data_IF_812211118282
#
_entry.id   IF_812211118282
#
_cell.length_a   1.000
_cell.length_b   1.000
_cell.length_c   1.000
_cell.angle_alpha   90.00
_cell.angle_beta   90.00
_cell.angle_gamma   90.00
#
_symmetry.space_group_name_H-M   'P 1'
#
loop_
_entity.id
_entity.type
_entity.pdbx_description
1 polymer ?
#
# COMPACT_ATOMS: atom_id res chain seq x y z
N UNK A 1 17.90 -9.62 52.08
CA UNK A 1 17.90 -10.87 50.99
C UNK A 1 17.02 -10.38 49.35
N UNK A 2 15.74 -9.67 49.46
CA UNK A 2 15.52 -9.58 48.52
C UNK A 2 16.12 -8.51 47.42
N UNK A 3 16.75 -7.46 47.92
CA UNK A 3 17.41 -6.87 46.89
C UNK A 3 18.44 -7.43 46.12
N UNK A 4 19.22 -8.10 46.81
CA UNK A 4 20.36 -9.23 46.18
C UNK A 4 20.05 -10.05 45.32
N UNK A 5 18.45 -10.61 45.62
CA UNK A 5 17.65 -11.75 44.81
C UNK A 5 17.14 -11.12 43.07
N UNK A 6 16.77 -9.97 43.30
CA UNK A 6 16.72 -8.73 42.67
C UNK A 6 17.76 -8.49 41.75
N UNK A 7 19.10 -8.35 42.08
CA UNK A 7 19.99 -7.62 41.02
C UNK A 7 20.46 -8.92 40.48
N UNK A 8 20.44 -10.16 41.01
CA UNK A 8 20.98 -11.36 40.16
C UNK A 8 20.03 -11.62 39.33
N UNK A 9 18.77 -11.52 39.68
CA UNK A 9 17.88 -11.64 38.26
C UNK A 9 18.29 -10.12 37.35
N UNK A 10 18.09 -9.54 37.63
CA UNK A 10 18.14 -8.39 36.89
C UNK A 10 19.24 -8.64 35.59
N UNK A 11 20.44 -9.42 36.08
CA UNK A 11 21.83 -9.29 35.56
C UNK A 11 21.15 -11.03 34.60
N UNK A 12 20.42 -11.31 35.00
CA UNK A 12 20.41 -12.97 34.33
C UNK A 12 19.17 -12.43 32.97
N UNK A 13 18.16 -11.28 33.43
CA UNK A 13 17.61 -10.54 32.38
C UNK A 13 17.80 -10.03 30.78
N UNK A 14 18.92 -8.88 31.61
CA UNK A 14 19.68 -8.30 30.78
C UNK A 14 20.80 -9.01 30.23
N UNK A 15 21.13 -10.06 30.55
CA UNK A 15 22.52 -11.06 29.99
C UNK A 15 21.77 -11.83 28.64
N UNK A 16 20.13 -12.50 28.95
CA UNK A 16 19.21 -12.77 27.85
C UNK A 16 19.02 -11.84 26.85
N UNK A 17 18.48 -10.84 27.75
CA UNK A 17 17.83 -9.56 26.62
C UNK A 17 18.85 -9.17 25.56
N UNK A 18 20.27 -8.98 26.22
CA UNK A 18 21.25 -9.16 25.20
C UNK A 18 21.93 -9.83 23.93
N UNK A 19 21.77 -11.01 24.75
CA UNK A 19 22.14 -12.40 24.12
C UNK A 19 21.04 -12.17 23.02
N UNK A 20 19.79 -12.21 23.03
CA UNK A 20 18.66 -12.22 22.15
C UNK A 20 18.66 -10.97 20.67
N UNK A 21 19.16 -9.52 21.82
CA UNK A 21 19.50 -8.90 20.92
C UNK A 21 20.66 -8.79 19.78
N UNK A 22 21.64 -9.82 20.09
CA UNK A 22 22.97 -9.60 19.33
C UNK A 22 22.38 -10.98 18.34
N UNK A 23 21.18 -11.87 18.71
CA UNK A 23 20.83 -12.77 17.69
C UNK A 23 20.74 -12.30 16.22
N UNK A 24 21.33 -12.53 15.04
CA UNK A 24 21.03 -12.21 13.81
C UNK A 24 20.46 -13.12 13.10
N UNK A 25 19.17 -13.51 12.91
CA UNK A 25 18.61 -14.46 12.07
C UNK A 25 18.20 -13.71 10.48
N UNK A 26 18.85 -14.53 9.63
CA UNK A 26 18.98 -14.26 8.10
C UNK A 26 19.48 -12.69 7.78
N UNK A 27 20.60 -12.38 8.66
CA UNK A 27 20.97 -11.22 8.37
C UNK A 27 20.54 -9.51 8.95
N UNK A 28 19.31 -10.05 9.95
CA UNK A 28 18.27 -9.40 10.27
C UNK A 28 18.38 -9.20 11.61
N UNK A 29 18.59 -8.40 12.67
CA UNK A 29 18.26 -8.38 14.09
C UNK A 29 16.83 -8.93 14.37
N UNK A 30 16.86 -9.34 15.88
CA UNK A 30 16.04 -9.88 16.57
C UNK A 30 14.66 -8.75 16.66
N UNK A 31 14.94 -7.66 16.93
CA UNK A 31 14.29 -6.68 17.23
C UNK A 31 13.31 -6.11 16.00
N UNK A 32 14.28 -6.11 14.73
CA UNK A 32 13.56 -6.00 13.12
C UNK A 32 12.78 -7.26 13.24
N UNK A 33 12.87 -7.85 13.32
CA UNK A 33 11.86 -9.04 12.94
C UNK A 33 10.89 -9.10 14.09
N UNK A 34 11.01 -9.00 14.80
CA UNK A 34 10.06 -8.59 16.43
C UNK A 34 8.91 -7.33 15.91
N UNK A 35 9.39 -5.70 15.23
CA UNK A 35 8.94 -4.74 14.75
C UNK A 35 8.13 -5.54 14.26
N UNK A 36 8.84 -6.32 12.87
CA UNK A 36 7.90 -6.67 11.27
C UNK A 36 6.50 -7.48 11.74
N UNK A 37 7.10 -8.77 12.40
CA UNK A 37 5.60 -9.51 12.79
C UNK A 37 4.82 -8.65 13.89
N UNK A 38 5.05 -7.55 14.70
CA UNK A 38 3.98 -6.99 15.64
C UNK A 38 3.17 -5.51 14.43
N UNK A 39 3.59 -5.45 13.10
CA UNK A 39 3.71 -4.61 12.23
C UNK A 39 2.70 -5.40 10.89
N UNK A 40 2.68 -6.58 11.01
CA UNK A 40 2.04 -6.87 10.26
C UNK A 40 1.07 -8.03 11.04
N UNK A 41 0.88 -8.31 12.03
CA UNK A 41 -0.33 -8.81 13.32
C UNK A 41 -0.90 -8.29 13.23
N UNK A 42 -0.68 -6.76 13.62
CA UNK A 42 -1.73 -5.30 14.26
C UNK A 42 -1.66 -4.75 13.00
N UNK A 43 -1.14 -4.78 11.74
CA UNK A 43 -1.20 -3.95 10.63
C UNK A 43 -2.65 -3.99 9.86
N UNK A 44 -3.69 -3.70 10.02
CA UNK A 44 -4.73 -3.16 8.84
C UNK A 44 -4.28 -4.64 7.88
N UNK A 45 -5.13 -5.48 7.57
CA UNK A 45 -4.97 -6.66 6.31
C UNK A 45 -5.91 -5.88 5.29
N UNK A 46 -5.44 -5.26 4.60
CA UNK A 46 -6.16 -5.06 3.62
C UNK A 46 -6.66 -6.13 2.55
N UNK A 47 -8.28 -6.25 2.47
CA UNK A 47 -8.70 -7.85 1.88
C UNK A 47 -9.22 -6.94 0.57
N UNK A 48 -8.02 -7.16 -0.09
CA UNK A 48 -8.38 -6.51 -1.84
C UNK A 48 -9.48 -8.13 -2.79
N UNK A 49 -10.57 -7.55 -2.40
CA UNK A 49 -11.71 -8.28 -2.99
C UNK A 49 -11.86 -8.56 -4.51
N UNK A 50 -11.03 -9.08 -5.13
CA UNK A 50 -10.86 -9.46 -6.41
C UNK A 50 -12.23 -10.44 -6.70
N UNK A 51 -13.03 -9.45 -8.03
CA UNK A 51 -13.65 -10.27 -8.72
C UNK A 51 -12.82 -11.49 -9.92
N UNK A 52 -13.59 -12.45 -10.18
CA UNK A 52 -12.59 -13.60 -10.97
C UNK A 52 -13.05 -12.91 -12.16
N UNK A 53 -12.83 -12.20 -12.38
CA UNK A 53 -12.75 -11.54 -13.69
C UNK A 53 -11.29 -11.09 -14.53
N UNK A 54 -11.08 -11.36 -15.77
CA UNK A 54 -9.92 -11.56 -16.45
C UNK A 54 -9.00 -10.80 -15.94
N UNK A 55 -7.61 -10.54 -16.03
CA UNK A 55 -6.81 -9.61 -15.99
C UNK A 55 -6.94 -8.57 -16.69
N UNK A 56 -6.94 -7.35 -16.52
CA UNK A 56 -6.66 -6.15 -16.93
C UNK A 56 -5.26 -6.10 -16.58
N UNK A 57 -4.29 -5.69 -17.34
CA UNK A 57 -3.23 -5.29 -16.96
C UNK A 57 -2.92 -4.05 -17.21
N UNK A 58 -2.78 -3.36 -15.74
CA UNK A 58 -2.89 -2.32 -15.00
C UNK A 58 -1.58 -2.20 -14.66
N UNK A 59 -1.00 -1.22 -16.24
CA UNK A 59 0.59 -0.79 -15.94
C UNK A 59 0.68 -0.01 -14.89
N UNK A 60 1.56 -0.60 -14.05
CA UNK A 60 2.38 0.31 -12.93
C UNK A 60 2.66 1.13 -12.75
N UNK A 61 1.49 2.34 -12.40
CA UNK A 61 1.82 3.87 -12.27
C UNK A 61 2.32 4.08 -11.10
N UNK A 62 4.01 4.32 -11.76
CA UNK A 62 5.25 5.13 -11.01
C UNK A 62 4.35 6.19 -10.81
N UNK A 63 4.68 6.55 -9.48
CA UNK A 63 4.32 7.71 -8.38
C UNK A 63 5.27 9.07 -9.18
N UNK A 64 4.21 9.59 -10.22
CA UNK A 64 5.18 10.86 -10.57
C UNK A 64 4.55 12.04 -9.33
N UNK A 65 6.07 12.53 -8.96
CA UNK A 65 5.52 14.09 -8.19
C UNK A 65 4.25 14.66 -8.98
N UNK A 66 3.47 14.97 -8.26
CA UNK A 66 2.24 16.32 -8.50
C UNK A 66 3.40 18.07 -8.99
N UNK A 67 3.70 18.42 -10.02
CA UNK A 67 4.00 19.73 -10.35
C UNK A 67 2.57 20.04 -11.16
N UNK A 68 2.15 20.83 -10.25
CA UNK A 68 0.60 22.07 -10.97
C UNK A 68 1.09 22.75 -12.24
N UNK A 69 0.59 22.55 -13.41
CA UNK A 69 0.91 23.40 -14.47
C UNK A 69 -0.91 23.23 -15.06
N UNK A 70 -1.25 23.69 -15.09
CA UNK A 70 -2.69 24.32 -15.80
C UNK A 70 -2.58 24.94 -17.27
N UNK A 71 -3.94 24.43 -18.19
CA UNK A 71 -3.63 24.85 -19.69
C UNK A 71 -3.10 23.77 -20.61
N UNK A 72 -3.63 23.02 -21.05
CA UNK A 72 -4.98 23.43 -22.10
C UNK A 72 -5.45 21.54 -22.19
N UNK A 73 -6.85 22.04 -22.35
CA UNK A 73 -7.62 20.67 -22.61
C UNK A 73 -8.02 21.18 -24.47
N UNK A 74 -7.80 20.07 -24.91
CA UNK A 74 -8.38 19.49 -26.25
C UNK A 74 -8.46 17.84 -26.07
N UNK A 75 -9.70 17.44 -25.16
CA UNK A 75 -10.26 16.23 -25.21
C UNK A 75 -10.67 16.65 -26.64
N UNK A 76 -10.25 16.13 -27.90
CA UNK A 76 -10.53 15.73 -28.71
C UNK A 76 -11.71 14.29 -29.05
N UNK A 77 -12.90 14.64 -28.16
CA UNK A 77 -14.22 13.35 -27.81
C UNK A 77 -15.10 14.34 -28.53
N UNK A 78 -15.29 15.72 -28.28
CA UNK A 78 -16.06 16.45 -28.97
C UNK A 78 -16.56 15.99 -30.38
N UNK A 79 -15.52 15.66 -31.31
CA UNK A 79 -15.34 15.55 -32.84
C UNK A 79 -16.24 14.65 -32.99
N UNK A 80 -16.19 13.42 -32.07
CA UNK A 80 -16.54 12.02 -32.63
C UNK A 80 -17.60 11.87 -31.41
N UNK A 81 -18.76 12.76 -31.19
CA UNK A 81 -19.87 12.44 -30.51
C UNK A 81 -20.98 11.50 -31.97
N UNK A 82 -21.22 10.31 -31.50
CA UNK A 82 -21.88 9.22 -31.88
C UNK A 82 -23.52 9.72 -31.64
N UNK A 83 -23.57 10.53 -30.21
CA UNK A 83 -25.23 10.80 -29.67
C UNK A 83 -25.47 12.35 -30.52
N UNK A 84 -24.72 12.69 -31.23
CA UNK A 84 -24.75 14.33 -31.35
C UNK A 84 -25.58 13.88 -33.38
N UNK A 85 -25.04 12.11 -33.87
CA UNK A 85 -25.31 11.86 -35.18
C UNK A 85 -27.11 11.49 -35.25
N UNK A 86 -27.01 10.58 -33.50
CA UNK A 86 -28.48 10.05 -34.10
C UNK A 86 -29.47 10.88 -33.24
N UNK A 87 -28.89 12.18 -32.69
CA UNK A 87 -30.13 13.82 -32.51
C UNK A 87 -30.38 13.99 -33.91
N UNK A 88 -29.57 14.48 -34.85
CA UNK A 88 -29.53 14.91 -36.18
C UNK A 88 -30.58 14.06 -37.14
N UNK A 89 -30.80 13.01 -37.38
CA UNK A 89 -30.85 11.57 -37.79
C UNK A 89 -32.59 11.89 -37.11
N UNK A 90 -33.25 11.99 -36.22
CA UNK A 90 -34.42 12.41 -35.32
C UNK A 90 -34.71 13.27 -35.92
N UNK A 91 -33.99 14.72 -35.46
CA UNK A 91 -34.47 15.98 -35.93
C UNK A 91 -34.83 15.75 -37.29
N UNK A 92 -34.24 15.65 -38.33
CA UNK A 92 -34.06 15.17 -39.65
C UNK A 92 -34.84 14.40 -40.11
N UNK A 93 -35.92 13.33 -39.85
CA UNK A 93 -36.75 12.81 -39.93
C UNK A 93 -38.21 12.82 -39.17
N UNK A 94 -38.14 13.80 -38.24
CA UNK A 94 -39.54 14.29 -37.59
C UNK A 94 -40.08 15.40 -38.23
N UNK A 95 -39.22 15.79 -39.50
CA UNK A 95 -39.46 17.43 -39.91
C UNK A 95 -40.26 16.81 -41.53
#
# INVERSE_FOLDING_TARGET
INFFLFLILSIIILGVGAALALLKIGGQGLPTILTNFLRFSLGSKIYIWKEKGTPITIFKKVEIKKEVKKEELPLKIAEKSQLKKIRNEIEMKTK
#
